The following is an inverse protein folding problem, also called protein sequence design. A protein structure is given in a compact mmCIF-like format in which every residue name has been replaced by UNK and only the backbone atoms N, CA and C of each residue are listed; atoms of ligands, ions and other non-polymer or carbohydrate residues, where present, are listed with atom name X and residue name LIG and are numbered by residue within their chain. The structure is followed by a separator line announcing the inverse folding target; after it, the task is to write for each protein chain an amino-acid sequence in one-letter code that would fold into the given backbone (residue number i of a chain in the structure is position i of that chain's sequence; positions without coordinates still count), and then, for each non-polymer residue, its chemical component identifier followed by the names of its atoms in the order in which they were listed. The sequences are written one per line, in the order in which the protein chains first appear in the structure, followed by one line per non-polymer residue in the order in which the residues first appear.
data_IF_308350041781
#
_entry.id   IF_308350041781
#
_cell.length_a   1.000
_cell.length_b   1.000
_cell.length_c   1.000
_cell.angle_alpha   90.00
_cell.angle_beta   90.00
_cell.angle_gamma   90.00
#
_symmetry.space_group_name_H-M   'P 1'
#
loop_
_entity.id
_entity.type
_entity.pdbx_description
1 polymer ?
#
# COMPACT_ATOMS: atom_id res chain seq x y z
N UNK A 1 -21.29 -16.65 -11.60
CA UNK A 1 -20.11 -16.22 -11.32
C UNK A 1 -19.63 -15.24 -10.43
N UNK A 2 -19.31 -15.16 -9.58
CA UNK A 2 -18.76 -13.95 -8.69
C UNK A 2 -17.50 -13.88 -8.53
N UNK A 3 -16.84 -12.53 -8.24
CA UNK A 3 -15.25 -12.10 -8.05
C UNK A 3 -15.76 -11.24 -7.20
N UNK A 4 -15.07 -11.23 -6.17
CA UNK A 4 -14.82 -10.50 -4.98
C UNK A 4 -13.06 -9.58 -4.93
N UNK A 5 -13.28 -8.74 -4.40
CA UNK A 5 -11.94 -8.01 -4.40
C UNK A 5 -11.99 -7.40 -3.17
N UNK A 6 -11.39 -7.30 -2.19
CA UNK A 6 -11.48 -5.95 -0.88
C UNK A 6 -10.05 -5.86 -0.89
N UNK A 7 -9.71 -4.48 -1.14
CA UNK A 7 -8.66 -3.51 -0.76
C UNK A 7 -8.93 -3.08 0.50
N UNK A 8 -8.14 -3.32 1.86
CA UNK A 8 -8.13 -2.56 3.40
C UNK A 8 -6.82 -1.47 3.37
N UNK A 9 -7.32 -0.93 3.57
CA UNK A 9 -5.77 0.02 4.09
C UNK A 9 -5.18 -0.89 5.57
N UNK A 10 -4.14 -0.82 5.73
CA UNK A 10 -3.41 -1.68 6.61
C UNK A 10 -3.99 -1.08 8.30
N UNK A 11 -4.13 0.53 8.03
CA UNK A 11 -4.43 1.41 9.44
C UNK A 11 -5.80 1.33 9.57
N UNK A 12 -6.74 0.63 8.84
CA UNK A 12 -7.82 0.41 8.83
C UNK A 12 -8.27 -0.80 9.64
N UNK A 13 -7.39 -1.69 9.98
CA UNK A 13 -7.58 -2.88 10.34
C UNK A 13 -7.20 -2.70 11.74
N UNK A 14 -8.27 -3.20 12.77
CA UNK A 14 -8.08 -3.21 14.09
C UNK A 14 -7.57 -4.66 14.49
N UNK A 15 -7.65 -5.59 13.83
CA UNK A 15 -7.07 -7.38 14.10
C UNK A 15 -7.33 -8.09 12.92
N UNK A 16 -6.56 -8.99 12.50
CA UNK A 16 -6.15 -9.99 11.41
C UNK A 16 -5.92 -11.60 12.63
N UNK A 17 -6.86 -12.39 12.13
CA UNK A 17 -6.55 -13.83 13.18
C UNK A 17 -6.36 -14.48 11.50
N UNK A 18 -6.05 -15.73 12.00
CA UNK A 18 -6.49 -17.35 11.75
C UNK A 18 -7.48 -17.83 12.63
N UNK A 19 -8.64 -18.51 12.30
CA UNK A 19 -10.24 -19.07 13.06
C UNK A 19 -10.24 -20.26 12.49
N UNK A 20 -9.99 -21.16 13.25
CA UNK A 20 -10.19 -22.85 13.50
C UNK A 20 -11.52 -23.08 13.06
N UNK A 21 -11.78 -23.77 11.92
CA UNK A 21 -12.55 -23.91 11.49
C UNK A 21 -13.63 -25.19 12.22
N UNK A 22 -12.88 -26.19 12.38
CA UNK A 22 -13.21 -27.27 13.72
C UNK A 22 -14.77 -28.13 12.97
N UNK A 23 -14.56 -28.10 11.99
CA UNK A 23 -15.88 -28.81 11.61
C UNK A 23 -17.03 -27.34 11.39
N UNK A 24 -17.41 -26.60 11.53
CA UNK A 24 -17.66 -25.26 11.45
C UNK A 24 -18.19 -24.56 9.97
N UNK A 25 -18.95 -24.17 9.56
CA UNK A 25 -19.43 -23.75 8.39
C UNK A 25 -18.38 -21.99 8.30
N UNK A 26 -17.96 -21.17 7.65
CA UNK A 26 -17.38 -20.02 7.68
C UNK A 26 -18.38 -19.13 8.16
N UNK A 27 -19.86 -18.86 8.48
CA UNK A 27 -20.63 -18.15 8.78
C UNK A 27 -21.09 -18.28 9.79
N UNK A 28 -20.93 -19.57 10.62
CA UNK A 28 -20.64 -19.88 12.09
C UNK A 28 -19.27 -19.80 12.99
N UNK A 29 -18.35 -18.91 12.14
CA UNK A 29 -16.94 -18.60 12.54
C UNK A 29 -16.02 -17.13 12.30
N UNK A 30 -17.25 -16.41 11.61
CA UNK A 30 -17.25 -15.27 11.41
C UNK A 30 -17.36 -14.13 12.32
N UNK A 31 -18.59 -14.71 13.36
CA UNK A 31 -18.82 -13.46 14.37
C UNK A 31 -19.13 -12.17 13.95
N UNK A 32 -18.10 -11.19 14.42
CA UNK A 32 -18.24 -10.02 13.90
C UNK A 32 -17.52 -9.21 13.39
N UNK A 33 -16.73 -10.16 12.69
CA UNK A 33 -15.77 -9.97 12.00
C UNK A 33 -16.01 -9.23 10.45
N UNK A 34 -15.71 -8.23 10.13
CA UNK A 34 -16.14 -7.34 8.69
C UNK A 34 -15.82 -8.50 7.77
N UNK A 35 -14.70 -8.51 7.17
CA UNK A 35 -14.24 -9.58 5.95
C UNK A 35 -13.92 -10.98 7.01
N UNK A 36 -13.94 -12.39 5.87
CA UNK A 36 -13.65 -13.28 6.28
C UNK A 36 -13.63 -14.30 4.96
N UNK A 37 -12.36 -15.14 4.89
CA UNK A 37 -12.33 -16.38 3.59
C UNK A 37 -11.34 -17.00 4.02
N UNK A 38 -11.88 -18.46 3.31
CA UNK A 38 -10.83 -19.70 3.43
C UNK A 38 -9.37 -19.50 3.48
N UNK A 39 -8.56 -20.41 4.54
CA UNK A 39 -7.32 -19.79 4.53
C UNK A 39 -6.78 -21.05 3.79
N UNK A 40 -5.23 -21.72 4.70
CA UNK A 40 -4.64 -22.46 4.03
C UNK A 40 -4.76 -23.62 3.41
N UNK A 41 -4.23 -24.30 2.63
CA UNK A 41 -4.89 -26.06 2.35
C UNK A 41 -4.52 -27.12 4.20
N UNK A 42 -5.68 -27.97 3.10
CA UNK A 42 -5.64 -28.62 4.33
C UNK A 42 -6.33 -30.36 3.96
N UNK A 43 -5.51 -31.80 4.21
CA UNK A 43 -6.12 -32.41 3.70
C UNK A 43 -7.51 -32.98 3.89
N UNK A 44 -8.01 -33.61 3.35
CA UNK A 44 -9.67 -33.92 2.96
C UNK A 44 -9.71 -34.91 3.83
N UNK A 45 -8.83 -35.82 3.45
CA UNK A 45 -9.74 -37.08 4.55
C UNK A 45 -9.21 -37.00 6.01
N UNK A 46 -7.97 -36.67 6.08
CA UNK A 46 -7.78 -36.02 7.77
C UNK A 46 -8.78 -34.99 8.44
N UNK A 47 -8.26 -33.82 7.73
CA UNK A 47 -8.90 -32.60 8.09
C UNK A 47 -7.34 -31.76 8.31
N UNK A 48 -6.37 -32.36 8.96
CA UNK A 48 -5.27 -31.75 9.16
C UNK A 48 -4.78 -30.65 7.81
N UNK A 49 -3.97 -29.83 8.54
CA UNK A 49 -3.52 -28.43 7.19
C UNK A 49 -2.68 -29.12 7.03
N UNK A 50 -2.55 -28.60 5.70
CA UNK A 50 -1.82 -29.06 4.40
C UNK A 50 -0.39 -27.96 4.50
N UNK A 51 0.67 -27.88 4.93
CA UNK A 51 1.75 -26.57 4.82
C UNK A 51 1.97 -26.11 5.77
N UNK A 52 2.96 -24.94 6.36
CA UNK A 52 3.20 -24.75 7.70
C UNK A 52 2.02 -23.47 8.45
N UNK A 53 1.36 -23.64 9.60
CA UNK A 53 0.23 -23.05 9.97
C UNK A 53 0.67 -22.68 11.85
N UNK A 54 0.51 -21.80 12.27
CA UNK A 54 1.19 -21.13 13.44
C UNK A 54 -0.41 -20.32 13.93
N UNK A 55 -0.49 -20.25 14.54
CA UNK A 55 -1.86 -19.31 15.51
C UNK A 55 -1.13 -18.81 17.23
N UNK A 56 -0.98 -17.34 17.20
CA UNK A 56 -1.35 -17.25 18.71
C UNK A 56 0.03 -18.06 19.24
N UNK A 57 1.32 -18.44 18.30
CA UNK A 57 2.42 -18.91 18.91
C UNK A 57 2.17 -20.41 18.80
N UNK A 58 1.41 -21.21 18.95
CA UNK A 58 1.17 -22.69 18.45
C UNK A 58 1.12 -23.36 17.17
N UNK A 59 2.35 -23.58 17.24
CA UNK A 59 2.41 -24.33 15.55
C UNK A 59 1.27 -25.49 15.35
N UNK A 60 0.50 -25.40 14.27
CA UNK A 60 -0.66 -26.61 13.85
C UNK A 60 0.00 -27.50 13.28
N UNK A 61 0.79 -27.13 12.19
CA UNK A 61 1.42 -27.80 11.25
C UNK A 61 2.91 -27.08 10.93
N UNK A 62 4.09 -28.33 10.66
CA UNK A 62 5.27 -28.27 10.18
C UNK A 62 5.51 -28.53 8.55
N UNK A 63 4.24 -28.94 8.30
CA UNK A 63 4.51 -29.51 6.42
C UNK A 63 4.57 -27.80 5.61
N UNK A 64 5.96 -28.09 5.08
CA UNK A 64 6.45 -27.16 4.53
C UNK A 64 6.26 -27.91 2.48
N UNK A 65 5.03 -27.99 1.91
CA UNK A 65 5.15 -28.19 0.71
C UNK A 65 5.46 -26.80 0.39
N UNK A 66 5.27 -25.63 0.91
CA UNK A 66 5.55 -24.38 0.38
C UNK A 66 6.95 -23.92 1.24
N UNK A 67 7.58 -22.72 0.91
CA UNK A 67 7.94 -21.91 2.04
C UNK A 67 7.93 -20.95 2.07
N UNK A 68 6.94 -20.27 1.42
CA UNK A 68 6.12 -19.06 1.93
C UNK A 68 5.27 -18.68 2.58
N UNK A 69 4.86 -17.79 3.03
CA UNK A 69 3.70 -17.62 3.57
C UNK A 69 3.61 -16.26 4.21
N UNK A 70 2.42 -15.51 4.79
CA UNK A 70 2.43 -14.32 5.57
C UNK A 70 2.28 -14.54 7.17
N UNK A 71 3.12 -13.81 7.60
CA UNK A 71 3.83 -13.92 8.63
C UNK A 71 3.25 -12.42 9.63
N UNK A 72 2.75 -12.49 10.79
CA UNK A 72 2.13 -11.37 11.89
C UNK A 72 2.41 -11.59 13.41
N UNK A 73 2.47 -10.52 13.89
CA UNK A 73 2.45 -10.98 15.53
C UNK A 73 0.93 -10.37 16.24
N UNK A 74 0.47 -8.74 15.71
CA UNK A 74 -0.35 -7.75 16.06
C UNK A 74 -0.69 -7.01 15.16
N UNK A 75 -1.88 -7.22 15.55
CA UNK A 75 -2.40 -5.84 14.18
C UNK A 75 -2.54 -6.29 12.85
N UNK A 76 -2.06 -5.04 12.32
CA UNK A 76 -1.83 -5.94 10.57
C UNK A 76 -0.46 -5.58 9.95
N UNK A 77 0.39 -6.64 11.27
CA UNK A 77 2.23 -5.74 10.44
C UNK A 77 2.41 -7.68 10.07
N UNK A 78 1.09 -7.43 8.64
CA UNK A 78 1.51 -8.57 7.78
C UNK A 78 3.17 -8.47 6.65
N UNK A 79 3.61 -9.48 7.18
CA UNK A 79 4.47 -9.77 6.32
C UNK A 79 5.15 -11.24 5.44
N UNK A 80 5.05 -11.13 3.90
CA UNK A 80 5.63 -12.22 3.13
C UNK A 80 7.16 -12.94 3.68
N UNK A 81 7.30 -14.16 3.83
CA UNK A 81 8.41 -14.34 4.54
C UNK A 81 8.14 -15.97 4.11
N UNK A 82 9.80 -16.52 4.12
CA UNK A 82 10.14 -17.78 4.38
C UNK A 82 10.08 -18.44 5.59
N UNK A 83 9.60 -19.43 5.86
CA UNK A 83 9.99 -20.37 6.65
C UNK A 83 11.84 -20.11 7.33
N UNK A 84 12.23 -20.29 8.57
CA UNK A 84 11.27 -20.42 9.79
C UNK A 84 11.12 -18.55 9.67
N UNK A 85 9.60 -18.78 10.23
CA UNK A 85 8.74 -17.37 11.19
C UNK A 85 8.87 -17.45 12.01
N UNK A 86 9.63 -16.47 13.36
CA UNK A 86 9.19 -16.28 14.16
C UNK A 86 7.82 -15.95 15.03
N UNK A 87 7.56 -14.95 13.58
CA UNK A 87 6.23 -14.09 14.53
C UNK A 87 5.09 -15.38 15.42
N UNK A 88 3.92 -14.58 15.61
CA UNK A 88 3.22 -15.67 16.35
C UNK A 88 2.46 -16.28 15.52
N UNK A 89 1.97 -15.72 14.31
CA UNK A 89 0.90 -16.07 13.71
C UNK A 89 1.56 -16.18 11.91
N UNK A 90 1.39 -17.70 11.32
CA UNK A 90 1.72 -17.50 10.25
C UNK A 90 0.81 -18.73 9.27
N UNK A 91 0.71 -18.24 7.78
CA UNK A 91 -0.45 -19.36 7.15
C UNK A 91 0.49 -19.15 6.02
N UNK A 92 0.64 -20.53 5.63
CA UNK A 92 1.53 -21.23 4.23
C UNK A 92 0.45 -21.22 3.52
N UNK A 93 0.93 -21.03 1.73
CA UNK A 93 -0.05 -20.89 0.82
C UNK A 93 1.40 -20.70 -0.74
N UNK A 94 0.75 -21.09 -1.44
CA UNK A 94 1.42 -21.21 -2.88
C UNK A 94 1.59 -19.46 -3.17
N UNK A 95 3.11 -19.49 -3.16
CA UNK A 95 3.17 -18.08 -3.96
C UNK A 95 2.97 -17.37 -4.95
N UNK A 96 2.03 -16.43 -5.27
CA UNK A 96 1.82 -16.42 -6.96
C UNK A 96 2.99 -14.81 -7.37
N UNK A 97 3.51 -13.45 -5.95
CA UNK A 97 4.29 -12.47 -6.49
C UNK A 97 5.21 -12.89 -5.23
N UNK A 98 6.65 -12.75 -4.89
CA UNK A 98 7.55 -12.98 -3.94
C UNK A 98 7.76 -11.76 -3.92
N UNK A 99 8.66 -11.03 -2.65
CA UNK A 99 9.68 -9.57 -2.56
C UNK A 99 10.65 -9.20 -3.91
N UNK A 100 11.05 -11.00 -4.34
CA UNK A 100 12.42 -11.08 -5.45
C UNK A 100 11.87 -11.03 -6.92
N UNK A 101 10.25 -11.85 -7.07
CA UNK A 101 10.09 -11.41 -8.29
C UNK A 101 9.48 -10.40 -8.94
N UNK A 102 9.63 -10.30 -9.77
CA UNK A 102 9.52 -9.31 -10.57
C UNK A 102 8.21 -10.00 -11.54
N UNK A 103 7.40 -8.72 -12.60
CA UNK A 103 5.80 -9.28 -12.97
C UNK A 103 6.21 -10.73 -13.99
N UNK A 104 7.43 -10.32 -14.78
CA UNK A 104 7.60 -11.33 -15.50
C UNK A 104 8.11 -12.74 -15.20
N UNK A 105 8.73 -13.02 -13.36
CA UNK A 105 8.91 -14.25 -13.58
C UNK A 105 8.17 -15.59 -14.24
N UNK A 106 8.63 -16.07 -14.44
CA UNK A 106 8.52 -17.92 -15.23
C UNK A 106 8.04 -18.70 -14.24
N UNK A 107 6.95 -18.72 -13.07
CA UNK A 107 6.55 -19.51 -12.09
C UNK A 107 6.02 -20.71 -12.61
N UNK A 108 5.84 -22.32 -12.50
CA UNK A 108 5.04 -23.24 -12.75
C UNK A 108 4.82 -23.69 -11.49
N UNK A 109 3.30 -23.84 -11.92
CA UNK A 109 2.49 -24.74 -10.78
C UNK A 109 2.54 -26.15 -10.87
N UNK A 110 2.53 -26.93 -9.67
CA UNK A 110 1.95 -28.00 -9.77
C UNK A 110 0.84 -28.76 -10.13
N UNK A 111 0.15 -29.58 -10.47
CA UNK A 111 -1.32 -29.63 -11.29
C UNK A 111 -2.20 -29.76 -9.76
N UNK A 112 -1.58 -30.48 -9.04
CA UNK A 112 -2.52 -29.95 -7.50
C UNK A 112 -2.59 -28.57 -7.43
N UNK A 113 -2.11 -27.65 -7.69
CA UNK A 113 -2.56 -26.57 -7.28
C UNK A 113 -2.96 -25.29 -8.93
N UNK A 114 -2.49 -26.21 -9.71
CA UNK A 114 -2.41 -25.30 -11.13
C UNK A 114 -3.72 -25.63 -11.51
N UNK A 115 -3.84 -24.94 -12.88
CA UNK A 115 -5.22 -25.45 -13.68
C UNK A 115 -6.01 -24.49 -13.54
N UNK A 116 -7.49 -24.31 -14.07
CA UNK A 116 -8.75 -23.43 -13.93
C UNK A 116 -9.37 -24.27 -13.04
N UNK A 117 -9.73 -23.41 -11.84
CA UNK A 117 -10.62 -23.12 -11.10
C UNK A 117 -10.96 -22.27 -9.83
N UNK A 118 -11.80 -22.21 -9.21
CA UNK A 118 -11.96 -21.39 -8.08
C UNK A 118 -10.88 -21.03 -7.31
N UNK A 119 -10.95 -19.61 -7.28
CA UNK A 119 -9.27 -19.16 -6.65
C UNK A 119 -9.63 -18.25 -5.55
N UNK A 120 -8.96 -18.32 -3.90
CA UNK A 120 -8.56 -17.78 -3.03
C UNK A 120 -6.97 -16.72 -3.25
N UNK A 121 -6.81 -16.03 -2.42
CA UNK A 121 -5.66 -15.62 -2.35
C UNK A 121 -5.69 -14.40 -1.30
N UNK A 122 -4.64 -13.56 -0.92
CA UNK A 122 -4.70 -12.39 -0.02
C UNK A 122 -3.05 -12.10 -0.94
N UNK A 123 -3.03 -10.57 -0.74
CA UNK A 123 -1.85 -9.91 -1.38
C UNK A 123 -1.72 -8.69 -0.67
N UNK A 124 -0.78 -8.48 -0.54
CA UNK A 124 0.07 -6.49 -0.22
C UNK A 124 0.44 -5.92 -1.04
N UNK A 125 0.05 -4.67 -1.02
CA UNK A 125 0.31 -3.27 -1.70
C UNK A 125 1.16 -2.71 -0.82
N UNK A 126 1.98 -1.84 -0.80
CA UNK A 126 2.83 -1.06 0.06
C UNK A 126 2.10 -0.69 1.78
N UNK A 127 0.95 -0.25 1.36
CA UNK A 127 -0.16 -0.07 2.67
C UNK A 127 -1.58 -0.80 2.50
N UNK A 128 -1.91 -1.67 1.74
CA UNK A 128 -3.33 -2.48 1.89
C UNK A 128 -3.13 -3.73 1.84
N UNK A 129 -3.89 -4.58 2.02
CA UNK A 129 -4.24 -5.27 2.17
C UNK A 129 -5.37 -6.28 1.22
N UNK A 130 -4.89 -6.93 0.20
CA UNK A 130 -5.99 -7.44 -1.08
C UNK A 130 -6.26 -8.73 -0.45
N UNK A 131 -7.79 -8.81 -0.27
CA UNK A 131 -8.64 -10.56 -0.08
C UNK A 131 -9.38 -10.29 -1.83
N UNK A 132 -8.72 -11.57 -2.41
CA UNK A 132 -9.59 -12.59 -3.25
C UNK A 132 -9.90 -13.27 -3.53
N UNK A 133 -11.42 -13.45 -3.50
CA UNK A 133 -11.93 -14.64 -3.74
C UNK A 133 -12.81 -14.56 -5.12
N UNK A 134 -12.97 -15.64 -5.90
CA UNK A 134 -13.50 -15.85 -7.09
C UNK A 134 -14.17 -17.23 -7.25
N UNK A 135 -15.64 -17.39 -7.52
CA UNK A 135 -16.11 -19.23 -7.90
C UNK A 135 -16.02 -18.85 -9.50
N UNK A 136 -15.64 -18.24 -10.42
CA UNK A 136 -14.84 -18.19 -11.58
C UNK A 136 -13.76 -18.93 -11.74
N UNK A 137 -13.91 -20.12 -12.29
CA UNK A 137 -12.38 -20.58 -12.57
C UNK A 137 -11.32 -19.58 -13.56
N UNK A 138 -10.58 -19.53 -12.55
CA UNK A 138 -8.90 -19.16 -13.15
C UNK A 138 -7.77 -19.46 -12.69
N UNK A 139 -6.61 -19.62 -13.69
CA UNK A 139 -5.39 -20.08 -13.31
C UNK A 139 -4.55 -19.29 -12.54
N UNK A 140 -3.73 -20.19 -11.56
CA UNK A 140 -3.07 -19.04 -10.72
C UNK A 140 -1.74 -18.02 -12.03
N UNK A 141 -1.60 -18.07 -13.02
CA UNK A 141 -1.01 -17.51 -13.66
C UNK A 141 -1.67 -16.00 -14.04
N UNK A 142 -3.13 -16.20 -14.23
CA UNK A 142 -3.99 -15.26 -14.43
C UNK A 142 -4.33 -14.21 -13.49
N UNK A 143 -4.47 -15.40 -12.17
CA UNK A 143 -4.85 -14.31 -10.77
C UNK A 143 -3.20 -13.17 -10.43
N UNK A 144 -1.99 -14.13 -10.55
CA UNK A 144 -0.77 -13.79 -10.41
C UNK A 144 -1.19 -12.10 -11.14
N UNK A 145 -1.34 -12.36 -12.51
CA UNK A 145 -1.37 -10.65 -13.32
C UNK A 145 -2.20 -9.74 -13.02
N UNK A 146 -3.20 -10.44 -12.16
CA UNK A 146 -4.34 -9.69 -12.11
C UNK A 146 -4.45 -9.31 -10.62
N UNK A 147 -3.44 -9.60 -9.84
CA UNK A 147 -3.20 -8.99 -8.46
C UNK A 147 -1.76 -8.20 -8.71
N UNK A 148 -1.14 -8.30 -9.85
CA UNK A 148 0.06 -7.70 -10.02
C UNK A 148 -0.57 -6.36 -10.64
N UNK A 149 -1.89 -6.48 -11.48
CA UNK A 149 -2.09 -5.18 -12.25
C UNK A 149 -3.23 -4.08 -10.80
N UNK A 150 -3.53 -5.07 -9.63
CA UNK A 150 -3.97 -4.28 -8.53
C UNK A 150 -2.74 -3.43 -7.87
N UNK A 151 -1.48 -3.14 -8.30
CA UNK A 151 0.18 -2.89 -7.62
C UNK A 151 0.11 -3.87 -6.23
N UNK A 152 -0.30 -5.23 -6.33
CA UNK A 152 0.47 -6.05 -4.89
C UNK A 152 1.82 -6.41 -5.55
N UNK A 153 2.89 -6.31 -4.23
CA UNK A 153 4.26 -6.29 -4.41
C UNK A 153 4.37 -7.80 -3.77
N UNK A 154 3.43 -8.32 -3.34
CA UNK A 154 3.44 -9.51 -2.91
C UNK A 154 1.87 -10.41 -2.90
N UNK A 155 2.00 -11.87 -3.26
CA UNK A 155 0.41 -12.35 -3.16
C UNK A 155 0.85 -13.54 -2.56
N UNK A 156 -0.43 -14.47 -2.47
CA UNK A 156 -0.36 -15.66 -1.29
C UNK A 156 -1.89 -16.38 -1.76
N UNK A 157 -1.40 -17.45 -2.64
CA UNK A 157 -2.95 -18.10 -3.07
C UNK A 157 -2.89 -18.86 -1.57
N UNK A 158 -4.09 -18.83 -1.85
CA UNK A 158 -4.50 -20.07 -0.33
C UNK A 158 -5.24 -21.23 -1.21
N UNK A 159 -5.93 -21.97 -0.38
CA UNK A 159 -7.10 -23.40 -0.50
C UNK A 159 -7.96 -22.73 -1.72
N UNK A 160 -8.30 -23.42 -3.04
CA UNK A 160 -9.13 -23.21 -3.74
C UNK A 160 -9.79 -24.33 -4.09
N UNK A 161 -10.22 -23.83 -5.43
CA UNK A 161 -10.88 -25.02 -6.02
C UNK A 161 -12.63 -24.80 -5.22
N UNK A 162 -12.91 -26.10 -4.83
CA UNK A 162 -14.42 -26.07 -4.15
C UNK A 162 -14.42 -25.88 -2.17
N UNK A 163 -13.47 -25.09 -2.39
CA UNK A 163 -12.92 -24.45 -0.51
C UNK A 163 -12.94 -23.08 -0.66
N UNK A 164 -12.65 -22.96 -2.12
CA UNK A 164 -13.28 -21.18 -2.07
C UNK A 164 -14.51 -20.16 -1.44
N UNK A 165 -14.34 -19.17 -0.88
CA UNK A 165 -15.10 -19.33 0.25
C UNK A 165 -15.09 -17.72 0.59
N UNK A 166 -16.00 -16.50 0.93
CA UNK A 166 -15.83 -15.38 1.15
C UNK A 166 -16.85 -14.89 2.10
N UNK A 167 -16.70 -14.11 2.82
CA UNK A 167 -17.59 -12.49 3.34
C UNK A 167 -16.88 -11.70 3.43
N UNK A 168 -17.12 -10.80 2.54
CA UNK A 168 -16.30 -9.18 2.15
C UNK A 168 -17.82 -8.15 2.79
N UNK A 169 -17.68 -8.23 3.99
CA UNK A 169 -18.75 -7.01 4.16
C UNK A 169 -20.05 -7.14 3.68
N UNK A 170 -20.46 -8.43 3.40
CA UNK A 170 -22.11 -8.54 2.72
C UNK A 170 -21.97 -9.05 1.66
N UNK A 171 -20.80 -8.73 0.64
CA UNK A 171 -20.41 -9.71 -0.60
C UNK A 171 -19.93 -11.02 -0.24
N UNK A 172 -20.77 -11.96 -0.39
CA UNK A 172 -20.40 -13.47 0.15
C UNK A 172 -20.00 -14.56 -1.23
N UNK A 173 -19.12 -15.20 -0.88
CA UNK A 173 -19.05 -16.70 -1.72
C UNK A 173 -19.27 -17.72 -1.22
N UNK A 174 -20.16 -18.82 -1.08
CA UNK A 174 -20.70 -19.79 -0.37
C UNK A 174 -20.11 -21.32 -0.87
N UNK A 175 -19.42 -21.46 0.46
CA UNK A 175 -18.83 -23.54 -0.44
C UNK A 175 -19.92 -23.97 1.08
N UNK A 176 -20.19 -25.38 0.19
CA UNK A 176 -20.71 -26.31 1.45
C UNK A 176 -19.38 -27.14 2.00
N UNK A 177 -18.07 -26.98 1.99
CA UNK A 177 -16.64 -27.70 2.46
C UNK A 177 -16.62 -26.68 3.94
N UNK A 178 -16.01 -27.80 4.50
CA UNK A 178 -15.92 -27.13 5.88
C UNK A 178 -14.48 -27.08 6.00
N UNK A 179 -13.50 -25.92 6.07
CA UNK A 179 -12.40 -25.89 5.75
C UNK A 179 -11.75 -25.72 7.38
N UNK A 180 -10.43 -26.06 7.47
CA UNK A 180 -9.49 -26.22 8.31
C UNK A 180 -9.20 -24.88 9.27
N UNK A 181 -9.04 -23.91 8.27
CA UNK A 181 -8.58 -22.37 8.92
C UNK A 181 -9.38 -21.64 7.65
N UNK A 182 -9.91 -20.42 8.55
CA UNK A 182 -10.51 -19.32 8.09
C UNK A 182 -9.31 -18.02 8.15
N UNK A 183 -9.26 -16.61 7.53
CA UNK A 183 -8.38 -15.22 7.75
C UNK A 183 -9.87 -14.86 8.04
N UNK A 184 -10.03 -13.73 9.16
CA UNK A 184 -10.69 -12.95 9.45
C UNK A 184 -9.88 -11.53 9.87
N UNK A 185 -11.07 -10.64 8.97
CA UNK A 185 -10.57 -9.29 9.83
C UNK A 185 -11.65 -8.69 10.45
N UNK A 186 -11.52 -7.27 11.15
CA UNK A 186 -11.50 -6.95 12.26
C UNK A 186 -11.82 -5.24 11.59
N UNK A 187 -12.46 -4.31 10.96
CA UNK A 187 -12.05 -2.60 11.18
C UNK A 187 -12.26 -2.22 12.05
N UNK A 188 -11.26 -0.96 12.27
CA UNK A 188 -11.33 0.07 13.24
C UNK A 188 -12.57 0.89 13.36
N UNK A 189 -13.42 0.63 14.07
CA UNK A 189 -14.57 1.13 14.01
C UNK A 189 -14.41 2.01 14.43
N UNK A 190 -13.52 2.58 15.14
CA UNK A 190 -13.34 4.30 15.72
C UNK A 190 -13.01 5.27 14.42
N UNK A 191 -12.47 4.97 13.76
CA UNK A 191 -12.28 5.16 12.80
C UNK A 191 -13.32 6.09 11.77
N UNK A 192 -14.13 4.72 11.79
CA UNK A 192 -15.42 5.03 10.40
C UNK A 192 -16.52 6.18 11.55
N UNK A 193 -16.11 6.85 12.73
CA UNK A 193 -16.75 8.25 13.11
C UNK A 193 -15.93 9.30 13.02
N UNK A 194 -14.93 9.86 12.69
CA UNK A 194 -14.41 10.59 12.22
C UNK A 194 -14.75 11.18 10.73
N UNK A 195 -15.15 9.93 9.86
CA UNK A 195 -15.40 9.74 8.50
C UNK A 195 -17.05 10.46 8.27
N UNK A 196 -17.38 11.27 8.59
CA UNK A 196 -18.69 12.24 7.61
C UNK A 196 -18.39 12.54 6.02
N UNK A 197 -18.70 11.57 5.33
CA UNK A 197 -18.70 12.02 3.63
C UNK A 197 -18.74 13.77 3.73
N UNK A 198 -17.76 14.22 2.97
CA UNK A 198 -18.06 15.38 2.82
C UNK A 198 -18.68 15.93 1.89
N UNK A 199 -19.58 17.09 1.88
CA UNK A 199 -20.65 17.04 0.96
C UNK A 199 -19.80 18.06 -0.02
N UNK A 200 -18.90 18.04 -0.37
CA UNK A 200 -17.85 18.69 -1.50
C UNK A 200 -17.00 17.55 -2.09
N UNK A 201 -16.84 17.23 -2.88
CA UNK A 201 -15.26 16.51 -4.18
C UNK A 201 -14.14 17.45 -3.99
N UNK A 202 -13.68 17.21 -2.65
CA UNK A 202 -12.28 17.95 -3.22
C UNK A 202 -11.76 16.69 -4.13
N UNK A 203 -10.31 17.93 -5.23
CA UNK A 203 -9.29 16.69 -6.01
C UNK A 203 -8.34 17.54 -5.76
N UNK A 204 -7.66 16.27 -5.80
CA UNK A 204 -5.74 16.39 -5.49
C UNK A 204 -5.43 16.11 -6.62
N UNK A 205 -4.48 16.74 -7.60
CA UNK A 205 -3.36 16.34 -8.45
C UNK A 205 -2.52 16.14 -7.41
N UNK A 206 -1.24 14.77 -7.45
CA UNK A 206 -0.32 14.80 -6.73
C UNK A 206 0.62 14.64 -8.00
N UNK A 207 1.85 15.04 -7.76
CA UNK A 207 2.73 15.06 -9.20
C UNK A 207 3.63 13.85 -8.46
N UNK A 208 4.09 12.89 -8.55
CA UNK A 208 5.69 11.95 -8.27
C UNK A 208 6.78 12.68 -9.42
N UNK A 209 7.33 13.22 -8.53
CA UNK A 209 8.73 14.31 -8.86
C UNK A 209 9.60 13.16 -10.06
N UNK A 210 10.29 13.38 -11.63
CA UNK A 210 11.18 12.98 -12.10
C UNK A 210 10.60 11.26 -12.46
N UNK A 211 11.64 10.51 -13.08
CA UNK A 211 11.09 8.85 -13.76
C UNK A 211 12.92 8.45 -13.95
N UNK A 212 12.63 7.20 -13.99
CA UNK A 212 14.20 6.46 -14.42
C UNK A 212 15.15 7.17 -15.47
N UNK A 213 14.49 7.97 -16.43
CA UNK A 213 15.05 9.03 -17.53
C UNK A 213 16.21 9.92 -16.57
N UNK A 214 15.27 10.71 -15.89
CA UNK A 214 16.00 11.87 -14.85
C UNK A 214 17.33 11.46 -13.84
N UNK A 215 18.31 12.14 -14.73
CA UNK A 215 19.78 11.58 -14.46
C UNK A 215 19.88 11.88 -12.94
N UNK A 216 20.78 11.39 -11.96
CA UNK A 216 21.82 11.93 -10.79
C UNK A 216 20.37 11.68 -9.61
N UNK A 217 18.95 11.57 -9.85
CA UNK A 217 18.57 11.79 -8.60
C UNK A 217 18.37 10.34 -8.11
N UNK A 218 19.74 10.34 -7.01
CA UNK A 218 19.46 8.94 -6.36
C UNK A 218 20.63 9.58 -4.99
N UNK A 219 20.48 9.06 -3.87
CA UNK A 219 21.55 8.12 -3.03
C UNK A 219 23.17 8.62 -3.19
N UNK A 220 24.14 9.31 -2.87
CA UNK A 220 25.18 8.78 -3.37
C UNK A 220 25.66 7.35 -3.57
N UNK A 221 25.63 6.55 -2.80
CA UNK A 221 25.61 5.39 -2.85
C UNK A 221 24.98 4.47 -4.10
N UNK A 222 23.99 4.99 -4.50
CA UNK A 222 22.88 4.58 -5.63
C UNK A 222 21.81 3.39 -5.21
N UNK A 223 21.60 3.31 -3.50
CA UNK A 223 20.59 2.99 -3.14
C UNK A 223 19.25 3.11 -2.99
N UNK A 224 19.09 3.94 -3.00
CA UNK A 224 18.03 5.26 -2.99
C UNK A 224 18.01 5.78 -3.87
N UNK A 225 16.55 5.63 -4.48
CA UNK A 225 15.55 6.17 -6.10
C UNK A 225 14.99 7.15 -6.06
N UNK A 226 15.05 8.27 -5.89
CA UNK A 226 14.22 9.44 -5.56
C UNK A 226 12.97 9.26 -6.87
N UNK A 227 12.86 8.69 -7.92
CA UNK A 227 11.75 8.60 -8.62
C UNK A 227 10.59 7.82 -8.27
N UNK A 228 11.09 6.73 -7.33
CA UNK A 228 10.53 5.30 -7.02
C UNK A 228 10.28 6.05 -5.37
N UNK A 229 10.83 6.68 -4.71
CA UNK A 229 10.07 7.30 -3.49
C UNK A 229 9.00 8.12 -4.08
N UNK A 230 9.31 8.82 -4.70
CA UNK A 230 8.25 9.85 -5.38
C UNK A 230 7.12 8.98 -5.79
N UNK A 231 6.96 8.07 -6.23
CA UNK A 231 5.80 6.96 -7.33
C UNK A 231 4.84 6.48 -5.76
N UNK A 232 5.86 5.59 -5.03
CA UNK A 232 5.45 5.49 -3.35
C UNK A 232 4.59 6.23 -2.40
N UNK A 233 5.44 7.52 -2.52
CA UNK A 233 4.70 8.28 -1.40
C UNK A 233 3.74 9.04 -2.48
N UNK A 234 3.46 9.31 -3.58
CA UNK A 234 2.28 9.72 -4.03
C UNK A 234 1.14 8.36 -4.35
N UNK A 235 1.48 7.12 -3.94
CA UNK A 235 0.49 6.22 -4.22
C UNK A 235 -0.12 5.97 -2.78
N UNK A 236 0.60 6.26 -1.47
CA UNK A 236 0.49 6.51 0.13
C UNK A 236 -0.61 7.62 0.55
N UNK A 237 -0.11 8.83 -0.53
CA UNK A 237 -0.50 10.11 -0.27
C UNK A 237 -2.33 10.05 -0.74
N UNK A 238 -2.43 9.32 -1.95
CA UNK A 238 -3.76 9.31 -2.72
C UNK A 238 -4.63 8.00 -1.89
N UNK A 239 -4.29 7.43 -1.13
CA UNK A 239 -4.61 6.21 -0.43
C UNK A 239 -5.55 7.15 0.77
N UNK A 240 -4.44 7.76 1.26
CA UNK A 240 -5.48 8.41 2.72
C UNK A 240 -6.14 9.67 2.02
N UNK A 241 -5.87 10.35 1.18
CA UNK A 241 -6.63 11.16 0.44
C UNK A 241 -7.95 10.42 0.31
N UNK A 242 -8.20 9.72 -0.77
CA UNK A 242 -9.48 8.39 -1.43
C UNK A 242 -10.49 7.98 0.09
N UNK A 243 -9.36 7.26 1.13
CA UNK A 243 -10.19 7.69 2.72
C UNK A 243 -11.05 8.88 2.95
N UNK A 244 -10.62 9.61 2.96
CA UNK A 244 -11.16 11.25 3.81
C UNK A 244 -12.08 11.83 2.44
N UNK A 245 -12.72 10.64 1.22
CA UNK A 245 -13.65 11.19 -0.10
C UNK A 245 -13.11 12.38 -0.99
N UNK A 246 -11.44 12.60 -0.90
CA UNK A 246 -10.91 13.45 -1.80
C UNK A 246 -10.36 12.38 -3.37
N UNK A 247 -11.33 13.27 -4.38
CA UNK A 247 -10.68 12.27 -5.54
C UNK A 247 -9.40 12.97 -5.74
N UNK A 248 -8.54 11.85 -6.31
CA UNK A 248 -6.98 12.18 -6.50
C UNK A 248 -6.50 11.95 -7.85
N UNK A 249 -5.86 12.66 -8.74
CA UNK A 249 -5.39 12.07 -9.63
C UNK A 249 -3.15 12.73 -9.80
N UNK A 250 -3.02 11.15 -10.55
CA UNK A 250 -1.57 11.35 -10.57
C UNK A 250 -0.90 11.69 -11.77
N UNK A 251 -0.12 12.77 -12.02
CA UNK A 251 0.53 13.05 -13.31
C UNK A 251 1.40 11.46 -13.52
N UNK A 252 1.79 10.95 -12.93
CA UNK A 252 2.51 9.52 -13.19
C UNK A 252 2.20 8.67 -12.80
N UNK A 253 2.03 7.75 -13.03
CA UNK A 253 1.57 6.02 -12.63
C UNK A 253 3.00 5.16 -12.20
N UNK A 254 3.82 5.68 -13.75
CA UNK A 254 4.62 4.18 -14.06
C UNK A 254 6.12 4.85 -13.47
N UNK A 255 7.33 3.69 -13.51
CA UNK A 255 8.55 4.29 -13.30
C UNK A 255 9.17 5.39 -14.42
N UNK A 256 8.65 5.46 -15.45
CA UNK A 256 8.93 6.19 -16.60
C UNK A 256 8.58 7.85 -16.23
N UNK A 257 9.47 8.96 -16.81
CA UNK A 257 9.43 10.21 -16.85
C UNK A 257 8.24 10.52 -17.22
N UNK A 258 7.68 11.96 -16.95
CA UNK A 258 6.80 12.62 -17.23
C UNK A 258 7.39 14.13 -17.60
N UNK A 259 7.18 14.52 -18.66
CA UNK A 259 7.58 16.15 -18.85
C UNK A 259 6.99 17.23 -18.11
N UNK A 260 7.47 18.33 -17.94
CA UNK A 260 7.27 19.23 -16.77
C UNK A 260 5.71 19.91 -17.54
N UNK A 261 5.62 20.19 -18.70
CA UNK A 261 4.70 20.60 -19.52
C UNK A 261 3.68 19.52 -19.29
N UNK A 262 3.44 18.09 -19.40
CA UNK A 262 2.33 17.70 -19.44
C UNK A 262 2.16 17.04 -17.65
N UNK A 263 3.19 17.02 -17.15
CA UNK A 263 2.70 17.47 -15.62
C UNK A 263 1.70 18.48 -15.12
N UNK A 264 1.72 19.78 -15.50
CA UNK A 264 0.70 20.91 -15.29
C UNK A 264 -0.35 20.96 -16.50
N UNK A 265 -0.39 20.03 -17.65
CA UNK A 265 -1.27 20.23 -18.57
C UNK A 265 -2.12 19.12 -17.45
N UNK A 266 -1.98 17.96 -17.07
CA UNK A 266 -2.67 17.10 -16.50
C UNK A 266 -3.72 18.12 -15.58
N UNK A 267 -2.35 18.66 -14.59
CA UNK A 267 -3.29 19.54 -13.60
C UNK A 267 -4.40 20.30 -14.31
N UNK A 268 -3.96 21.52 -14.88
CA UNK A 268 -4.35 22.23 -15.59
C UNK A 268 -5.99 22.02 -16.45
N UNK A 269 -5.85 21.02 -16.89
CA UNK A 269 -7.01 19.89 -17.65
C UNK A 269 -8.36 19.69 -16.64
N UNK A 270 -7.77 19.32 -15.29
CA UNK A 270 -8.88 18.63 -14.41
C UNK A 270 -9.15 19.73 -13.34
N UNK A 271 -8.68 21.44 -12.85
CA UNK A 271 -8.67 21.94 -12.02
C UNK A 271 -9.44 21.52 -10.97
N UNK A 272 -7.99 21.35 -10.36
CA UNK A 272 -7.89 20.30 -8.68
C UNK A 272 -8.01 21.93 -7.71
N UNK A 273 -8.36 21.63 -6.66
CA UNK A 273 -8.64 22.69 -5.71
C UNK A 273 -7.04 22.66 -4.82
N UNK A 274 -5.84 21.45 -5.09
CA UNK A 274 -4.75 21.98 -4.83
C UNK A 274 -3.83 20.75 -5.95
N UNK A 275 -2.56 21.32 -6.22
CA UNK A 275 -1.85 20.45 -6.19
C UNK A 275 -0.22 20.45 -5.85
N UNK A 276 0.04 18.85 -5.40
CA UNK A 276 1.37 18.84 -4.53
C UNK A 276 2.22 17.95 -5.17
N UNK A 277 3.24 18.49 -6.04
CA UNK A 277 4.47 17.65 -5.90
C UNK A 277 5.14 17.01 -4.80
N UNK A 278 5.81 15.76 -5.57
CA UNK A 278 6.24 15.12 -4.12
C UNK A 278 7.86 14.69 -4.82
N UNK A 279 9.06 15.08 -4.07
CA UNK A 279 10.69 15.07 -3.74
C UNK A 279 11.13 14.53 -2.45
N UNK A 280 12.21 13.86 -2.92
CA UNK A 280 13.40 14.36 -1.89
C UNK A 280 14.44 15.01 -2.38
N UNK A 281 14.97 16.29 -1.52
CA UNK A 281 15.63 16.89 -1.73
C UNK A 281 17.35 16.26 -2.16
N UNK A 282 18.37 17.49 -2.58
CA UNK A 282 19.64 17.18 -2.42
C UNK A 282 20.14 18.13 -2.14
N UNK A 283 21.56 17.84 -1.59
CA UNK A 283 22.62 19.14 -1.66
C UNK A 283 23.96 18.79 -1.97
N UNK A 284 24.40 19.88 -2.55
CA UNK A 284 25.58 19.46 -3.29
C UNK A 284 25.45 19.51 -5.06
N UNK A 285 25.92 18.52 -5.56
CA UNK A 285 26.17 17.59 -6.44
C UNK A 285 25.71 16.56 -6.37
N UNK A 286 24.80 16.09 -5.50
CA UNK A 286 24.64 14.84 -5.26
C UNK A 286 25.24 13.48 -5.13
N UNK A 287 26.66 13.63 -5.28
CA UNK A 287 27.79 12.57 -5.83
C UNK A 287 28.11 12.54 -4.16
N UNK A 288 28.49 12.81 -3.27
CA UNK A 288 28.69 12.71 -1.93
C UNK A 288 27.54 12.57 -0.76
N UNK A 289 28.13 12.26 0.01
CA UNK A 289 26.89 12.27 1.60
C UNK A 289 27.50 13.90 2.34
N UNK A 290 26.48 14.44 2.89
CA UNK A 290 26.25 15.67 3.36
C UNK A 290 25.61 16.03 4.55
N UNK A 291 25.31 16.84 4.81
CA UNK A 291 24.87 17.49 6.24
C UNK A 291 23.18 17.95 6.16
N UNK A 292 22.62 18.38 5.28
CA UNK A 292 21.76 19.47 5.25
C UNK A 292 20.18 18.07 6.06
N UNK A 293 19.38 18.23 6.52
CA UNK A 293 18.34 17.60 6.43
C UNK A 293 17.09 18.13 7.09
N UNK A 294 16.10 17.77 6.80
CA UNK A 294 14.19 18.25 7.29
C UNK A 294 13.62 18.30 6.10
N UNK A 295 12.50 18.25 6.52
CA UNK A 295 11.44 18.65 5.32
C UNK A 295 11.27 19.91 5.10
N UNK A 296 11.00 19.73 4.04
CA UNK A 296 10.45 21.45 3.65
C UNK A 296 9.39 20.86 2.59
N UNK A 297 8.87 22.73 2.16
CA UNK A 297 7.71 23.03 0.96
C UNK A 297 8.22 24.10 0.20
N UNK A 298 8.13 23.86 -0.97
CA UNK A 298 8.23 24.94 -1.96
C UNK A 298 7.06 25.58 -2.27
N UNK A 299 6.67 26.82 -2.47
CA UNK A 299 5.48 27.48 -3.36
C UNK A 299 6.20 28.36 -4.35
N UNK A 300 5.43 29.30 -5.14
CA UNK A 300 6.06 30.21 -6.49
C UNK A 300 6.36 31.11 -6.09
N UNK A 301 6.16 31.72 -4.30
CA UNK A 301 6.24 32.59 -3.92
C UNK A 301 5.56 33.26 -2.76
N UNK A 302 6.69 34.21 -1.85
CA UNK A 302 5.93 34.28 -0.46
C UNK A 302 4.54 35.32 -0.33
N UNK A 303 4.26 36.24 -1.78
CA UNK A 303 2.85 36.75 -1.80
C UNK A 303 2.03 35.44 -2.03
N UNK A 304 0.72 35.08 -1.00
CA UNK A 304 -0.17 34.46 -0.96
C UNK A 304 -1.49 34.76 -1.61
N UNK A 305 -2.03 35.30 -2.76
CA UNK A 305 -3.31 35.30 -3.12
C UNK A 305 -4.14 33.94 -3.63
N UNK A 306 -3.59 32.52 -4.13
CA UNK A 306 -3.91 31.68 -4.92
C UNK A 306 -4.10 30.31 -3.66
N UNK A 307 -3.88 30.77 -2.14
CA UNK A 307 -3.92 29.80 -0.57
C UNK A 307 -2.95 28.84 -0.70
N UNK A 308 -1.70 28.98 -1.85
CA UNK A 308 -0.66 27.84 -1.71
C UNK A 308 0.32 27.80 -0.20
N UNK A 309 0.31 29.39 0.58
CA UNK A 309 1.33 29.01 1.27
C UNK A 309 0.56 28.98 2.57
N UNK A 310 -0.74 29.07 2.10
CA UNK A 310 -2.09 28.33 3.57
C UNK A 310 -1.86 27.12 3.32
N UNK A 311 -2.13 26.03 2.45
CA UNK A 311 -1.89 24.97 2.29
C UNK A 311 -0.48 24.47 2.88
N UNK A 312 1.05 25.11 2.15
CA UNK A 312 1.94 24.85 2.69
C UNK A 312 2.33 24.67 4.18
N UNK A 313 1.61 25.94 4.97
CA UNK A 313 1.81 26.05 6.12
C UNK A 313 1.09 25.25 6.82
N UNK A 314 0.28 24.38 6.87
CA UNK A 314 -1.20 23.36 7.07
C UNK A 314 -0.53 21.71 7.21
N UNK A 315 0.33 21.54 5.89
CA UNK A 315 1.83 20.68 5.78
C UNK A 315 2.51 20.57 6.95
N UNK A 316 3.04 22.01 6.65
CA UNK A 316 4.37 21.99 7.43
C UNK A 316 4.00 22.32 8.84
N UNK A 317 2.78 22.80 9.32
CA UNK A 317 2.16 22.40 11.10
C UNK A 317 2.09 21.01 11.03
N UNK A 318 1.35 19.95 10.45
CA UNK A 318 1.58 18.04 10.95
C UNK A 318 2.71 17.71 10.84
N UNK A 319 3.84 18.12 9.80
CA UNK A 319 5.31 17.56 10.26
C UNK A 319 5.72 18.19 11.65
N UNK A 320 5.57 19.23 12.19
CA UNK A 320 6.10 19.70 13.18
C UNK A 320 4.78 18.56 14.30
N UNK A 321 4.09 18.89 14.18
CA UNK A 321 3.40 17.43 15.20
C UNK A 321 3.56 16.31 15.23
N UNK A 322 4.14 15.65 14.09
CA UNK A 322 4.79 14.80 14.23
C UNK A 322 6.34 14.22 14.58
N UNK A 323 6.73 15.34 14.86
CA UNK A 323 8.25 15.49 15.24
C UNK A 323 8.78 15.39 14.13
N UNK A 324 8.47 16.14 12.87
CA UNK A 324 9.92 15.59 11.55
C UNK A 324 10.30 17.06 11.50
N UNK A 325 11.90 17.04 11.87
CA UNK A 325 12.99 18.07 11.90
C UNK A 325 12.01 19.01 10.25
N UNK A 326 12.56 20.14 10.53
CA UNK A 326 11.90 21.02 9.19
C UNK A 326 13.22 21.66 8.55
N UNK A 327 13.54 22.03 7.81
CA UNK A 327 14.71 22.10 6.96
C UNK A 327 14.34 23.93 6.88
N UNK A 328 15.46 24.63 7.67
CA UNK A 328 15.39 25.64 7.30
C UNK A 328 14.06 26.57 7.61
N UNK A 329 13.49 26.13 8.37
CA UNK A 329 11.74 26.49 8.86
C UNK A 329 10.72 26.00 8.18
N UNK A 330 10.96 25.65 7.30
CA UNK A 330 10.41 24.50 6.34
C UNK A 330 9.27 25.48 5.39
N UNK A 331 9.72 26.37 5.04
CA UNK A 331 8.48 26.93 4.08
C UNK A 331 9.56 27.82 3.39
N UNK A 332 9.94 27.22 2.03
CA UNK A 332 10.70 28.24 0.61
C UNK A 332 9.92 28.83 -0.22
N UNK A 333 10.46 29.19 -1.02
CA UNK A 333 10.06 29.74 -2.43
C UNK A 333 10.98 29.87 -3.26
N UNK A 334 10.60 29.55 -4.46
CA UNK A 334 11.22 29.12 -5.77
C UNK A 334 10.17 28.93 -7.21
N UNK A 335 10.55 29.47 -7.75
CA UNK A 335 9.86 29.76 -9.12
C UNK A 335 10.08 28.45 -10.24
N UNK A 336 9.88 27.31 -9.16
CA UNK A 336 9.92 25.66 -9.95
C UNK A 336 8.32 25.72 -11.12
N UNK A 337 8.75 25.35 -12.35
CA UNK A 337 8.25 25.19 -13.35
C UNK A 337 6.67 24.86 -13.03
N UNK A 338 6.37 23.70 -12.23
CA UNK A 338 4.84 22.70 -11.90
C UNK A 338 4.40 24.07 -10.94
N UNK A 339 5.41 24.74 -9.85
CA UNK A 339 4.56 25.50 -8.76
C UNK A 339 4.25 27.43 -10.22
N UNK A 340 5.32 27.62 -11.04
CA UNK A 340 4.59 28.40 -11.44
C UNK A 340 3.30 28.50 -12.67
N UNK A 341 3.55 27.38 -13.34
CA UNK A 341 2.71 27.06 -14.60
C UNK A 341 1.65 26.53 -13.92
N UNK A 342 1.21 25.70 -13.15
CA UNK A 342 0.27 25.13 -12.62
C UNK A 342 -1.22 26.55 -11.91
N UNK A 343 -2.06 26.38 -12.39
CA UNK A 343 -3.68 27.19 -12.31
C UNK A 343 -4.12 27.12 -10.73
N UNK A 344 -3.99 25.74 -10.41
CA UNK A 344 -4.46 25.99 -8.31
C UNK A 344 -3.21 26.26 -8.09
N UNK A 345 -3.42 26.43 -6.34
CA UNK A 345 -2.27 26.45 -5.99
C UNK A 345 -1.78 25.13 -5.65
N UNK A 346 -0.19 25.43 -5.43
CA UNK A 346 0.83 24.68 -5.73
C UNK A 346 1.76 24.73 -4.53
N UNK A 347 2.10 23.53 -4.46
CA UNK A 347 3.12 23.22 -3.19
C UNK A 347 4.50 21.97 -3.94
N UNK A 348 5.37 22.19 -3.69
CA UNK A 348 6.13 21.11 -3.53
C UNK A 348 6.40 20.76 -2.48
N UNK A 349 6.93 19.40 -2.01
CA UNK A 349 7.18 18.72 -0.61
C UNK A 349 8.77 18.14 -1.29
N UNK A 350 9.63 18.38 -0.43
CA UNK A 350 10.87 17.93 0.22
C UNK A 350 10.58 17.34 1.16
N UNK A 351 10.65 15.60 1.04
CA UNK A 351 10.70 14.90 2.25
C UNK A 351 11.58 14.36 3.08
N UNK A 352 13.34 15.24 3.03
CA UNK A 352 14.20 15.15 3.38
C UNK A 352 15.31 14.91 2.57
N UNK A 353 16.65 15.12 2.91
CA UNK A 353 17.61 14.64 1.89
C UNK A 353 18.20 13.49 1.49
N UNK A 354 18.42 13.03 0.21
CA UNK A 354 18.45 12.13 -0.29
C UNK A 354 20.56 11.75 -0.30
N UNK A 355 20.62 13.32 -0.20
CA UNK A 355 22.42 13.22 -0.29
C UNK A 355 22.70 13.03 1.60
N UNK A 356 21.90 12.94 2.09
CA UNK A 356 22.06 13.10 4.28
C UNK A 356 21.71 11.21 4.03
N UNK A 357 22.75 10.55 4.70
CA UNK A 357 22.70 9.38 5.30
C UNK A 357 21.80 8.74 5.98
N UNK A 358 21.54 9.37 6.81
CA UNK A 358 20.80 9.09 8.27
C UNK A 358 19.01 9.31 7.48
N UNK A 359 18.87 10.28 6.67
CA UNK A 359 17.90 10.47 6.12
C UNK A 359 17.55 9.51 5.17
N UNK A 360 18.34 9.40 4.49
CA UNK A 360 18.19 8.38 3.55
C UNK A 360 17.59 6.92 3.96
N UNK A 361 18.61 6.44 5.07
CA UNK A 361 18.21 5.27 5.35
C UNK A 361 16.53 5.08 6.28
N UNK A 362 16.17 6.62 6.85
CA UNK A 362 14.95 6.34 7.31
C UNK A 362 14.01 6.77 6.22
N UNK A 363 14.44 7.45 4.58
CA UNK A 363 13.35 7.26 3.65
C UNK A 363 13.23 5.61 2.96
N UNK A 364 14.27 5.14 2.86
CA UNK A 364 13.51 3.59 2.68
C UNK A 364 12.66 2.86 3.09
N UNK A 365 12.69 3.29 4.68
CA UNK A 365 11.67 2.51 5.34
C UNK A 365 10.17 2.36 5.21
N UNK A 366 9.40 1.40 5.15
CA UNK A 366 7.62 1.78 4.57
C UNK A 366 7.13 2.15 6.04
N UNK A 367 7.66 2.47 6.91
CA UNK A 367 6.70 2.85 8.30
C UNK A 367 6.88 4.13 8.39
N UNK A 368 8.33 4.80 7.76
CA UNK A 368 8.69 6.33 7.79
C UNK A 368 7.96 7.13 6.42
N UNK A 369 8.11 5.92 5.67
CA UNK A 369 6.51 6.60 4.50
C UNK A 369 5.25 6.26 4.61
N UNK A 370 5.14 5.94 5.86
CA UNK A 370 3.63 6.11 6.05
C UNK A 370 3.12 7.26 6.58
N UNK A 371 4.48 7.67 7.41
CA UNK A 371 4.31 8.88 8.81
C UNK A 371 4.04 10.18 7.87
N UNK A 372 4.78 9.82 7.23
CA UNK A 372 5.06 11.15 5.68
C UNK A 372 3.69 11.47 5.13
N UNK A 373 2.92 10.00 4.70
CA UNK A 373 2.29 10.10 3.53
C UNK A 373 1.32 10.50 4.43
N UNK A 374 0.96 10.30 5.57
CA UNK A 374 -0.41 10.92 6.50
C UNK A 374 0.07 12.25 6.90
N UNK A 375 1.24 12.80 7.22
CA UNK A 375 1.29 14.32 7.68
C UNK A 375 0.75 14.89 6.36
N UNK A 376 1.24 14.41 4.94
CA UNK A 376 0.99 15.30 3.63
C UNK A 376 -0.77 15.06 3.18
N UNK A 377 -1.04 14.25 3.73
CA UNK A 377 -2.51 13.97 3.51
C UNK A 377 -2.85 14.73 4.56
N UNK A 378 -3.09 14.56 6.01
CA UNK A 378 -4.38 15.76 6.71
C UNK A 378 -3.49 17.04 6.62
N UNK A 379 -2.52 17.27 6.28
CA UNK A 379 -2.29 18.74 5.81
C UNK A 379 -3.08 19.53 4.64
N UNK A 380 -3.25 18.72 3.82
CA UNK A 380 -4.21 18.97 2.38
C UNK A 380 -5.71 19.45 3.14
N UNK A 381 -6.25 20.20 2.15
CA UNK A 381 -6.97 21.50 2.56
C UNK A 381 -8.06 20.05 2.68
N UNK A 382 -8.83 19.63 4.08
CA UNK A 382 -10.09 19.28 4.47
C UNK A 382 -10.74 20.18 5.52
N UNK A 383 -11.29 21.49 5.25
CA UNK A 383 -12.16 22.43 5.08
C UNK A 383 -11.14 24.06 4.93
#
# INVERSE_FOLDING_TARGET
MSKYIAAIHLSDIARIAILEGNGRSMAQVKGDADYILNGGFYDMTTGKPVGHLKIGGKVLSKEAWTTWGYAWDTGADLSMVQLPAEAANYIGGVPLLTPWDGPDAKLTYPAEVGGSRPRTAIAMTGDKLILYCADSPTTPEKLRKELHDLWASTALMLDSGGSSQCDFAGKCISSSRRVHNYIAIWLNKELEKEDKPMDKTHKVVLDPGHGVETAGKRSPDGTYLEHEFNLDMAIRVKAQLERHGVSVILTRTTTHDTDLADRVSVSNSVNPDLFVSLHSNASGDGTSWTSPNGYGIYTSSAGDTAGRNKAAKAILARAKDAGIPLWGGGLHHDRLYVLVNTVAPAVLIEHGFHTNKAETEKLKTPEYRAELAQVDAKGSPSR
#
